data_IF_778498262548
#
_entry.id   IF_778498262548
#
_cell.length_a   1.000
_cell.length_b   1.000
_cell.length_c   1.000
_cell.angle_alpha   90.00
_cell.angle_beta   90.00
_cell.angle_gamma   90.00
#
_symmetry.space_group_name_H-M   'P 1'
#
loop_
_entity.id
_entity.type
_entity.pdbx_description
1 polymer ?
#
# COMPACT_ATOMS: atom_id res chain seq x y z
N UNK A 1 -30.73 13.23 10.90
CA UNK A 1 -30.11 14.78 10.81
C UNK A 1 -29.98 15.65 11.42
N UNK A 2 -28.45 15.46 10.96
CA UNK A 2 -27.61 17.11 11.24
C UNK A 2 -26.32 16.08 10.80
N UNK A 3 -25.84 17.05 9.69
CA UNK A 3 -24.35 17.60 9.22
C UNK A 3 -23.14 16.27 9.29
N UNK A 4 -22.74 16.00 8.41
CA UNK A 4 -21.46 15.93 8.36
C UNK A 4 -21.09 16.14 6.35
N UNK A 5 -21.84 17.49 5.80
CA UNK A 5 -21.26 17.76 4.39
C UNK A 5 -20.51 19.07 5.24
N UNK A 6 -19.29 18.93 5.75
CA UNK A 6 -18.48 19.88 5.87
C UNK A 6 -17.40 20.29 4.35
N UNK A 7 -17.57 21.83 3.86
CA UNK A 7 -17.29 22.02 2.71
C UNK A 7 -15.52 21.47 2.59
N UNK A 8 -15.65 20.70 1.84
CA UNK A 8 -14.10 20.58 1.17
C UNK A 8 -14.49 22.30 0.57
N UNK A 9 -13.76 22.83 0.81
CA UNK A 9 -13.21 24.28 0.75
C UNK A 9 -11.74 23.88 0.24
N UNK A 10 -11.48 23.59 -1.17
CA UNK A 10 -10.02 23.33 -1.76
C UNK A 10 -9.26 24.61 -1.45
N UNK A 11 -8.38 24.14 -0.80
CA UNK A 11 -7.41 25.42 -0.73
C UNK A 11 -6.66 25.99 -2.02
N UNK A 12 -6.87 27.19 -2.14
CA UNK A 12 -6.72 27.83 -3.22
C UNK A 12 -5.13 27.89 -3.70
N UNK A 13 -5.16 27.16 -4.82
CA UNK A 13 -3.79 26.73 -5.10
C UNK A 13 -2.04 27.79 -4.91
N UNK A 14 -2.41 29.09 -4.41
CA UNK A 14 -1.29 29.67 -3.78
C UNK A 14 -1.11 29.60 -2.44
N UNK A 15 -2.17 28.93 -1.78
CA UNK A 15 -2.34 29.07 -0.03
C UNK A 15 -1.95 27.57 0.39
N UNK A 16 -1.21 26.84 -0.40
CA UNK A 16 -0.89 25.75 0.00
C UNK A 16 0.56 25.22 0.35
N UNK A 17 1.03 25.02 1.66
CA UNK A 17 2.12 24.51 1.72
C UNK A 17 3.40 24.08 1.22
N UNK A 18 2.82 23.08 0.10
CA UNK A 18 3.15 22.04 -0.84
C UNK A 18 3.48 23.18 -2.33
N UNK A 19 2.62 23.83 -2.40
CA UNK A 19 3.11 24.91 -3.30
C UNK A 19 4.78 25.90 -3.31
N UNK A 20 4.35 26.18 -2.25
CA UNK A 20 5.66 27.07 -1.94
C UNK A 20 7.05 26.14 -1.66
N UNK A 21 6.61 24.48 -0.83
CA UNK A 21 7.53 24.27 -0.63
C UNK A 21 8.25 23.91 -2.47
N UNK A 22 7.47 23.22 -3.08
CA UNK A 22 7.64 23.10 -4.38
C UNK A 22 8.65 24.06 -5.46
N UNK A 23 7.79 25.33 -4.81
CA UNK A 23 8.66 26.79 -5.76
C UNK A 23 10.05 26.88 -5.42
N UNK A 24 10.11 26.81 -3.84
CA UNK A 24 11.14 26.76 -3.38
C UNK A 24 12.33 26.32 -3.62
N UNK A 25 12.00 24.73 -3.57
CA UNK A 25 12.61 23.59 -4.40
C UNK A 25 13.05 23.90 -5.92
N UNK A 26 11.95 24.28 -6.82
CA UNK A 26 12.44 24.65 -8.24
C UNK A 26 13.23 25.78 -8.00
N UNK A 27 13.31 26.70 -7.25
CA UNK A 27 14.10 28.20 -7.52
C UNK A 27 15.17 28.14 -6.71
N UNK A 28 15.31 27.04 -5.91
CA UNK A 28 16.89 25.66 -5.55
C UNK A 28 17.68 25.33 -6.38
N UNK A 29 16.64 24.60 -7.68
CA UNK A 29 17.05 23.79 -8.55
C UNK A 29 17.65 24.91 -9.41
N UNK A 30 17.00 26.03 -9.91
CA UNK A 30 17.01 27.06 -11.02
C UNK A 30 18.47 27.70 -10.58
N UNK A 31 18.75 27.59 -8.81
CA UNK A 31 19.56 28.70 -8.71
C UNK A 31 21.08 27.78 -8.44
N UNK A 32 20.66 26.56 -8.86
CA UNK A 32 22.01 25.89 -8.37
C UNK A 32 22.39 25.36 -9.91
N UNK A 33 21.81 25.63 -10.87
CA UNK A 33 22.11 25.95 -12.67
C UNK A 33 23.19 26.90 -12.77
N UNK A 34 23.15 28.10 -12.00
CA UNK A 34 23.84 29.42 -11.64
C UNK A 34 25.81 29.39 -10.92
N UNK A 35 25.43 28.48 -10.42
CA UNK A 35 26.98 28.36 -9.26
C UNK A 35 27.29 27.25 -9.24
N UNK A 36 29.29 27.30 -9.96
CA UNK A 36 29.70 26.26 -10.55
C UNK A 36 29.94 25.12 -9.04
N UNK A 37 29.77 25.55 -7.69
CA UNK A 37 29.93 24.57 -6.36
C UNK A 37 28.95 23.65 -6.56
N UNK A 38 27.94 23.56 -7.61
CA UNK A 38 26.50 22.73 -7.28
C UNK A 38 26.99 21.72 -8.32
N UNK A 39 27.68 21.45 -9.38
CA UNK A 39 27.86 20.46 -10.28
C UNK A 39 27.86 19.39 -9.87
N UNK A 40 28.91 19.16 -8.64
CA UNK A 40 28.68 17.34 -7.99
C UNK A 40 27.19 17.50 -7.20
N UNK A 41 26.96 18.69 -6.80
CA UNK A 41 24.80 17.95 -6.27
C UNK A 41 24.22 17.78 -7.27
N UNK A 42 24.40 18.49 -8.46
CA UNK A 42 23.43 18.29 -9.74
C UNK A 42 23.08 16.56 -10.19
N UNK A 43 24.83 16.58 -10.53
CA UNK A 43 25.18 14.81 -10.99
C UNK A 43 24.33 13.95 -9.93
N UNK A 44 24.62 13.71 -8.61
CA UNK A 44 24.00 13.04 -7.59
C UNK A 44 22.22 13.25 -7.84
N UNK A 45 22.15 14.50 -7.49
CA UNK A 45 20.57 14.84 -7.66
C UNK A 45 19.83 14.10 -8.54
N UNK A 46 19.93 14.34 -10.11
CA UNK A 46 19.86 13.93 -11.13
C UNK A 46 19.74 12.20 -11.00
N UNK A 47 21.30 11.41 -10.43
CA UNK A 47 21.03 10.17 -10.03
C UNK A 47 20.07 9.56 -9.25
N UNK A 48 19.72 10.22 -8.31
CA UNK A 48 18.57 9.54 -7.40
C UNK A 48 17.68 9.39 -7.84
N UNK A 49 17.35 11.15 -8.41
CA UNK A 49 15.84 10.86 -8.91
C UNK A 49 15.63 9.91 -10.20
N UNK A 50 16.78 9.46 -11.20
CA UNK A 50 16.25 8.62 -12.04
C UNK A 50 16.08 7.00 -11.10
N UNK A 51 16.96 6.48 -10.03
CA UNK A 51 16.98 5.60 -9.70
C UNK A 51 15.32 5.19 -8.83
N UNK A 52 14.68 6.57 -8.07
CA UNK A 52 13.34 6.34 -7.47
C UNK A 52 12.21 6.53 -8.24
N UNK A 53 12.36 7.43 -10.06
CA UNK A 53 11.44 7.96 -10.51
C UNK A 53 11.14 6.40 -11.29
N UNK A 54 11.44 5.27 -11.64
CA UNK A 54 10.98 3.96 -11.73
C UNK A 54 10.20 3.31 -10.96
N UNK A 55 11.08 3.00 -9.80
CA UNK A 55 10.01 2.23 -8.72
C UNK A 55 8.73 2.77 -8.54
N UNK A 56 8.78 4.32 -8.27
CA UNK A 56 8.11 5.01 -7.75
C UNK A 56 6.65 5.09 -8.59
N UNK A 57 7.21 4.99 -9.98
CA UNK A 57 5.95 4.99 -11.04
C UNK A 57 5.03 3.74 -11.33
N UNK A 58 5.47 2.95 -10.92
CA UNK A 58 5.43 1.59 -10.51
C UNK A 58 4.43 1.01 -10.11
N UNK A 59 4.96 1.93 -8.73
CA UNK A 59 4.22 1.69 -7.04
C UNK A 59 2.81 2.21 -7.21
N UNK A 60 2.79 3.53 -7.58
CA UNK A 60 1.99 4.33 -7.92
C UNK A 60 0.81 3.81 -9.03
N UNK A 61 1.27 3.28 -10.31
CA UNK A 61 0.50 2.26 -11.18
C UNK A 61 -0.10 1.17 -10.74
N UNK A 62 0.61 0.18 -10.34
CA UNK A 62 -0.11 -1.09 -9.09
C UNK A 62 -0.93 -0.80 -8.15
N UNK A 63 -0.37 0.24 -7.03
CA UNK A 63 -1.02 1.16 -6.38
C UNK A 63 -2.99 1.59 -6.44
N UNK A 64 -2.88 2.01 -8.01
CA UNK A 64 -3.85 2.46 -8.49
C UNK A 64 -4.88 1.60 -8.95
N UNK A 65 -3.95 0.46 -9.60
CA UNK A 65 -5.06 -1.04 -10.17
C UNK A 65 -5.60 -1.66 -8.98
N UNK A 66 -5.23 -1.71 -7.88
CA UNK A 66 -5.35 -2.38 -6.63
C UNK A 66 -6.49 -1.27 -6.19
N UNK A 67 -6.67 -0.34 -6.10
CA UNK A 67 -7.47 0.84 -5.39
C UNK A 67 -8.72 0.07 -6.27
N UNK A 68 -8.57 0.77 -7.75
CA UNK A 68 -9.62 0.41 -8.53
C UNK A 68 -10.55 -1.49 -8.46
N UNK A 69 -9.38 -2.28 -8.88
CA UNK A 69 -9.93 -3.86 -8.99
C UNK A 69 -10.22 -4.31 -7.76
N UNK A 70 -9.39 -4.43 -7.03
CA UNK A 70 -9.80 -5.14 -5.77
C UNK A 70 -10.57 -4.48 -4.37
N UNK A 71 -11.80 -5.24 -4.72
CA UNK A 71 -13.50 -4.57 -3.82
C UNK A 71 -12.76 -4.60 -2.43
N UNK A 72 -13.28 -3.76 -1.59
CA UNK A 72 -13.67 -3.77 -0.02
C UNK A 72 -14.13 -5.06 0.53
N UNK A 73 -14.91 -5.63 -0.13
CA UNK A 73 -15.36 -7.11 0.61
C UNK A 73 -14.10 -7.94 0.79
N UNK A 74 -13.15 -8.36 -0.34
CA UNK A 74 -12.08 -8.55 0.06
C UNK A 74 -10.99 -8.49 0.92
N UNK A 75 -10.82 -7.40 1.09
CA UNK A 75 -9.95 -7.02 1.87
C UNK A 75 -10.33 -7.53 3.25
N UNK A 76 -11.32 -6.61 3.37
CA UNK A 76 -12.57 -6.80 4.89
C UNK A 76 -12.24 -8.34 5.18
N UNK A 77 -13.11 -9.42 3.77
CA UNK A 77 -13.05 -10.65 4.20
C UNK A 77 -11.88 -11.48 4.86
N UNK A 78 -10.82 -11.09 4.42
CA UNK A 78 -9.47 -11.41 4.49
C UNK A 78 -8.66 -10.93 5.91
N UNK A 79 -8.84 -9.66 5.70
CA UNK A 79 -7.97 -8.41 7.19
C UNK A 79 -8.77 -8.41 8.06
N UNK A 80 -10.12 -8.12 7.87
CA UNK A 80 -10.84 -7.46 9.26
C UNK A 80 -10.54 -8.51 10.15
N UNK A 81 -11.29 -9.76 10.36
CA UNK A 81 -11.25 -11.04 11.18
C UNK A 81 -10.13 -10.77 12.37
N UNK A 82 -10.34 -11.06 13.58
CA UNK A 82 -9.96 -11.01 14.37
C UNK A 82 -9.16 -12.93 14.31
N UNK A 83 -8.74 -13.45 13.67
CA UNK A 83 -8.27 -14.67 13.40
C UNK A 83 -6.56 -14.08 13.29
N UNK A 84 -5.84 -14.92 13.91
CA UNK A 84 -4.63 -15.37 13.66
C UNK A 84 -3.87 -15.61 12.41
N UNK A 85 -4.81 -16.03 11.58
CA UNK A 85 -4.35 -16.25 10.15
C UNK A 85 -4.56 -14.96 9.05
N UNK A 86 -5.26 -14.18 9.43
CA UNK A 86 -5.44 -12.37 8.89
C UNK A 86 -4.41 -11.62 8.92
N UNK A 87 -3.14 -12.18 9.95
CA UNK A 87 -2.10 -11.30 10.27
C UNK A 87 -1.31 -12.22 9.08
N UNK A 88 -1.35 -13.42 9.38
CA UNK A 88 -0.32 -14.10 8.32
C UNK A 88 -0.40 -13.59 6.82
N UNK A 89 -1.89 -13.51 6.72
CA UNK A 89 -2.12 -13.40 5.22
C UNK A 89 -1.38 -11.55 5.16
N UNK A 90 -1.35 -10.55 5.92
CA UNK A 90 -1.48 -9.37 6.12
C UNK A 90 0.62 -9.41 5.92
N UNK A 91 0.75 -10.11 6.84
CA UNK A 91 2.55 -10.04 6.32
C UNK A 91 3.10 -10.40 4.67
N UNK A 92 2.24 -12.18 4.81
CA UNK A 92 2.69 -12.59 3.67
C UNK A 92 2.35 -11.68 2.18
N UNK A 93 1.55 -10.92 2.58
CA UNK A 93 0.91 -9.68 1.57
C UNK A 93 1.76 -8.75 1.15
N UNK A 94 2.40 -8.30 2.55
CA UNK A 94 3.34 -7.20 2.90
C UNK A 94 4.54 -7.24 2.18
N UNK A 95 4.96 -8.83 2.67
CA UNK A 95 6.32 -9.18 1.62
C UNK A 95 6.39 -9.40 0.07
N UNK A 96 4.92 -10.06 -0.34
CA UNK A 96 5.11 -9.88 -1.81
C UNK A 96 4.91 -8.24 -2.53
N UNK A 97 3.72 -7.81 -1.88
CA UNK A 97 4.03 -6.41 -2.18
C UNK A 97 5.84 -5.47 -1.64
N UNK A 98 5.73 -5.69 -2.90
CA UNK A 98 7.19 -4.60 -2.61
C UNK A 98 6.76 -2.86 -2.71
N UNK A 99 6.67 -2.00 -2.33
CA UNK A 99 6.52 -0.72 -2.21
C UNK A 99 7.47 0.19 -1.85
N UNK A 100 7.77 1.42 -1.95
CA UNK A 100 8.41 2.20 -1.46
C UNK A 100 7.57 2.41 -0.52
N UNK A 101 8.38 3.23 0.78
CA UNK A 101 7.80 3.70 1.81
C UNK A 101 6.72 4.44 1.89
N UNK A 102 6.60 5.40 1.37
CA UNK A 102 5.64 6.16 1.45
C UNK A 102 4.25 5.09 0.11
N UNK A 103 4.71 4.91 -0.79
CA UNK A 103 3.75 3.66 -1.47
C UNK A 103 2.66 2.51 0.06
N UNK A 104 3.92 2.39 0.62
CA UNK A 104 3.03 1.00 1.16
C UNK A 104 2.54 1.94 2.26
N UNK A 105 2.49 3.01 2.98
CA UNK A 105 1.49 3.69 4.09
C UNK A 105 0.34 4.08 3.02
N UNK A 106 0.23 4.54 1.77
CA UNK A 106 -0.97 4.87 1.16
C UNK A 106 -2.04 3.38 1.26
N UNK A 107 -1.16 2.80 0.80
CA UNK A 107 -2.14 1.41 0.46
C UNK A 107 -2.46 1.17 2.17
N UNK A 108 -1.78 1.22 3.06
CA UNK A 108 -1.93 0.73 4.67
C UNK A 108 -3.30 1.77 5.01
N UNK A 109 -3.27 2.74 4.59
CA UNK A 109 -4.65 3.74 4.87
C UNK A 109 -5.98 3.39 3.94
N UNK A 110 -5.57 3.06 2.60
CA UNK A 110 -6.88 2.46 2.27
C UNK A 110 -7.31 1.14 2.54
N UNK A 111 -6.47 -0.04 2.90
CA UNK A 111 -6.79 -0.63 3.84
C UNK A 111 -7.17 -0.45 4.89
N UNK A 112 -7.04 0.17 5.75
CA UNK A 112 -7.83 0.62 7.17
C UNK A 112 -8.88 1.54 6.61
N UNK A 113 -9.22 2.11 5.38
CA UNK A 113 -10.88 2.67 4.92
C UNK A 113 -11.40 1.17 3.96
N UNK A 114 -10.79 0.20 4.10
CA UNK A 114 -11.44 -0.59 3.56
C UNK A 114 -11.85 -1.90 4.26
N UNK A 115 -11.58 -1.26 5.98
CA UNK A 115 -12.33 -2.27 6.94
C UNK A 115 -11.56 -3.10 7.42
N UNK A 116 -9.83 -3.21 6.86
CA UNK A 116 -9.12 -3.66 7.93
C UNK A 116 -8.53 -3.95 9.45
N UNK A 117 -8.31 -5.25 10.07
CA UNK A 117 -8.54 -4.29 11.81
C UNK A 117 -6.83 -3.63 11.87
N UNK A 118 -6.86 -2.88 12.45
CA UNK A 118 -5.93 -2.21 12.71
C UNK A 118 -4.68 -3.12 12.71
N UNK A 119 -4.71 -4.41 13.54
CA UNK A 119 -3.30 -5.04 13.70
C UNK A 119 -2.82 -5.49 12.69
N UNK A 120 -4.01 -5.96 11.70
CA UNK A 120 -3.42 -6.49 10.41
C UNK A 120 -2.94 -5.67 9.28
N UNK A 121 -3.16 -4.04 9.75
CA UNK A 121 -2.70 -3.15 9.24
C UNK A 121 -1.10 -2.83 9.11
N UNK A 122 -0.99 -2.68 11.02
CA UNK A 122 0.65 -2.75 11.49
C UNK A 122 1.50 -3.73 10.95
N UNK A 123 0.80 -5.34 10.72
CA UNK A 123 1.44 -6.41 10.31
C UNK A 123 2.02 -6.26 8.77
N UNK A 124 1.13 -5.70 7.90
CA UNK A 124 1.63 -5.63 6.50
C UNK A 124 2.47 -4.33 6.35
N UNK A 125 2.39 -3.47 7.82
CA UNK A 125 3.26 -1.97 7.51
C UNK A 125 4.62 -2.15 7.65
N UNK A 126 5.01 -3.85 8.79
CA UNK A 126 6.16 -3.92 9.37
C UNK A 126 6.74 -4.75 8.24
N UNK A 127 6.17 -5.80 8.00
CA UNK A 127 6.62 -6.99 7.29
C UNK A 127 7.34 -6.39 5.54
N UNK A 128 6.59 -5.24 4.98
CA UNK A 128 7.05 -4.49 3.76
C UNK A 128 8.64 -4.40 3.73
N UNK A 129 8.74 -3.29 4.60
CA UNK A 129 10.31 -3.37 4.59
C UNK A 129 11.34 -3.86 5.09
N UNK A 130 10.43 -4.95 6.31
CA UNK A 130 11.24 -5.51 6.62
C UNK A 130 11.95 -6.96 6.19
N UNK A 131 10.90 -7.46 5.10
CA UNK A 131 11.03 -8.68 4.46
C UNK A 131 10.38 -8.40 3.27
N UNK A 132 11.53 -7.84 2.25
CA UNK A 132 10.58 -7.71 1.19
C UNK A 132 11.70 -8.26 -0.52
N UNK A 133 11.21 -8.86 -1.14
CA UNK A 133 11.89 -10.00 -2.12
C UNK A 133 13.59 -8.89 -2.57
N UNK A 134 13.58 -8.00 -2.89
CA UNK A 134 14.66 -6.93 -3.38
C UNK A 134 15.99 -7.44 -2.00
N UNK A 135 15.22 -7.15 -0.83
CA UNK A 135 15.76 -7.35 0.19
C UNK A 135 16.34 -8.65 0.36
N UNK A 136 15.91 -9.64 0.50
CA UNK A 136 16.44 -10.75 0.40
C UNK A 136 17.33 -11.38 -0.47
N UNK A 137 17.18 -10.69 -1.93
CA UNK A 137 18.31 -11.26 -3.70
C UNK A 137 19.54 -10.18 -2.38
N UNK A 138 19.46 -8.95 -2.16
CA UNK A 138 20.41 -8.35 -1.88
C UNK A 138 21.24 -8.99 -0.47
N UNK A 139 20.32 -9.71 0.70
CA UNK A 139 20.96 -10.26 1.39
C UNK A 139 21.69 -11.26 1.20
N UNK A 140 21.46 -12.42 0.13
CA UNK A 140 21.82 -13.48 -0.36
C UNK A 140 23.24 -13.10 -1.03
N UNK A 141 22.90 -12.02 -1.65
CA UNK A 141 24.32 -11.43 -2.23
C UNK A 141 25.81 -11.44 -1.63
N UNK A 142 25.26 -10.76 -0.26
CA UNK A 142 26.30 -10.02 0.58
C UNK A 142 26.62 -11.42 1.56
N UNK A 143 25.84 -11.81 2.40
CA UNK A 143 25.62 -12.48 3.52
C UNK A 143 25.84 -14.59 3.42
N UNK A 144 25.20 -14.72 2.09
CA UNK A 144 24.91 -15.69 1.49
C UNK A 144 23.83 -16.28 1.84
N UNK A 145 23.04 -17.39 1.58
CA UNK A 145 21.52 -17.98 1.29
C UNK A 145 21.26 -18.39 3.15
N UNK A 146 22.21 -18.78 3.36
CA UNK A 146 21.96 -19.64 4.73
C UNK A 146 21.82 -18.06 5.83
N UNK A 147 22.42 -17.21 6.18
CA UNK A 147 22.49 -16.09 6.70
C UNK A 147 21.32 -15.32 6.43
N UNK A 148 20.81 -15.02 4.90
CA UNK A 148 20.19 -14.34 4.58
C UNK A 148 18.30 -14.54 5.06
N UNK A 149 18.54 -15.79 4.98
CA UNK A 149 17.36 -17.12 5.35
C UNK A 149 16.77 -16.71 6.58
N UNK A 150 17.94 -17.10 7.21
CA UNK A 150 17.87 -16.44 8.92
C UNK A 150 17.12 -15.11 9.44
N UNK A 151 17.89 -14.17 8.89
CA UNK A 151 17.48 -13.08 8.80
C UNK A 151 15.98 -12.41 8.66
N UNK A 152 15.66 -13.36 7.46
CA UNK A 152 13.79 -12.88 6.67
C UNK A 152 13.32 -13.62 7.61
N UNK A 153 13.70 -14.79 8.21
CA UNK A 153 12.45 -15.36 9.07
C UNK A 153 12.73 -14.74 10.59
N UNK A 154 13.64 -14.40 10.95
CA UNK A 154 13.28 -13.28 12.26
C UNK A 154 13.18 -12.08 11.37
N UNK A 155 12.61 -12.10 10.73
CA UNK A 155 12.12 -10.08 10.35
C UNK A 155 10.42 -10.84 10.21
N UNK A 156 10.16 -11.76 9.45
CA UNK A 156 8.79 -12.45 9.37
C UNK A 156 8.28 -12.76 11.15
N UNK A 157 9.13 -13.67 11.63
CA UNK A 157 8.97 -13.80 12.96
C UNK A 157 7.84 -11.82 13.98
N UNK A 158 8.81 -11.34 13.63
CA UNK A 158 8.74 -10.32 14.50
C UNK A 158 7.54 -9.38 14.02
N UNK A 159 7.36 -9.10 12.53
CA UNK A 159 5.86 -8.75 12.48
C UNK A 159 4.76 -9.67 12.89
N UNK A 160 5.00 -10.92 12.99
CA UNK A 160 3.32 -11.80 13.46
C UNK A 160 3.65 -11.57 14.69
N UNK A 161 4.64 -11.44 15.29
CA UNK A 161 4.51 -11.78 16.94
C UNK A 161 4.09 -9.88 17.41
N UNK A 162 4.22 -8.96 16.88
CA UNK A 162 3.76 -6.97 16.80
C UNK A 162 2.08 -7.80 16.81
N UNK A 163 2.27 -8.16 15.28
CA UNK A 163 0.79 -8.34 14.88
C UNK A 163 -0.43 -9.04 15.85
N UNK A 164 0.33 -10.09 16.71
CA UNK A 164 -0.70 -10.51 17.48
C UNK A 164 -0.58 -9.62 19.32
N UNK A 165 0.56 -9.06 19.24
CA UNK A 165 0.41 -7.97 20.76
C UNK A 165 -0.76 -6.84 20.28
N UNK A 166 -0.66 -6.56 19.02
CA UNK A 166 -1.72 -5.43 18.92
C UNK A 166 -2.76 -6.19 18.76
N UNK A 167 -3.23 -7.45 18.22
CA UNK A 167 -4.34 -8.39 18.28
C UNK A 167 -4.96 -8.36 20.02
N UNK A 168 -3.73 -8.47 20.72
CA UNK A 168 -4.44 -9.16 22.35
C UNK A 168 -5.22 -7.64 22.75
N UNK A 169 -4.13 -6.54 22.71
CA UNK A 169 -3.99 -5.04 22.61
C UNK A 169 -5.75 -4.80 22.30
N UNK A 170 -6.26 -4.96 21.52
CA UNK A 170 -7.51 -4.44 20.53
C UNK A 170 -7.98 -5.32 21.10
N UNK A 171 -8.38 -6.40 21.18
CA UNK A 171 -8.83 -7.77 22.23
C UNK A 171 -9.12 -6.96 23.59
N UNK A 172 -8.39 -6.79 23.98
CA UNK A 172 -8.02 -5.71 26.10
C UNK A 172 -9.01 -4.38 25.57
N UNK A 173 -9.79 -3.74 24.58
CA UNK A 173 -9.72 -2.42 24.16
C UNK A 173 -8.81 -1.70 24.45
N UNK A 174 -7.75 -1.26 24.05
CA UNK A 174 -6.82 -0.82 24.64
C UNK A 174 -6.14 0.58 23.02
N UNK A 175 -6.90 -0.43 22.19
CA UNK A 175 -6.46 0.37 20.82
C UNK A 175 -8.02 0.43 20.27
N UNK A 176 -8.48 1.53 19.16
CA UNK A 176 -9.28 1.85 18.84
C UNK A 176 -9.74 1.24 17.35
N UNK A 177 -10.98 0.50 17.96
CA UNK A 177 -11.33 -0.49 16.52
C UNK A 177 -11.64 0.19 15.54
N UNK A 178 -11.22 -0.11 14.77
CA UNK A 178 -11.42 0.42 12.78
C UNK A 178 -13.20 0.29 12.61
N UNK A 179 -13.31 1.69 12.34
CA UNK A 179 -15.37 2.06 12.19
C UNK A 179 -15.56 1.54 11.28
N UNK A 180 -14.57 1.33 10.26
CA UNK A 180 -15.49 0.63 8.84
C UNK A 180 -15.26 -0.64 8.79
N UNK A 181 -15.17 -1.47 9.40
CA UNK A 181 -15.25 -3.36 9.63
C UNK A 181 -16.67 -3.70 9.10
N UNK A 182 -16.66 -4.08 8.03
CA UNK A 182 -17.75 -4.69 7.60
C UNK A 182 -17.85 -6.53 8.31
N UNK A 183 -19.01 -6.64 9.16
CA UNK A 183 -19.12 -7.44 9.52
C UNK A 183 -19.81 -8.46 8.07
N UNK A 184 -18.58 -8.94 7.49
CA UNK A 184 -18.85 -10.16 6.59
C UNK A 184 -19.68 -11.32 7.10
N UNK A 185 -20.66 -11.87 6.90
CA UNK A 185 -21.37 -13.01 7.04
C UNK A 185 -20.37 -14.68 7.08
N UNK A 186 -20.46 -15.56 8.00
CA UNK A 186 -19.91 -16.42 8.00
C UNK A 186 -19.72 -17.38 6.54
N UNK A 187 -20.55 -17.17 5.23
CA UNK A 187 -20.71 -17.69 4.42
C UNK A 187 -20.28 -16.99 3.09
N UNK A 188 -19.40 -16.21 3.32
CA UNK A 188 -19.04 -15.19 1.95
C UNK A 188 -17.47 -16.04 1.66
N UNK A 189 -17.33 -16.21 0.37
CA UNK A 189 -16.22 -17.55 -0.01
C UNK A 189 -16.02 -16.38 -1.59
N UNK A 190 -14.85 -15.99 -0.95
CA UNK A 190 -13.72 -15.04 -2.01
C UNK A 190 -13.93 -15.87 -3.50
N UNK A 191 -14.03 -16.65 -3.62
CA UNK A 191 -13.65 -17.37 -5.33
C UNK A 191 -14.45 -17.12 -5.85
N UNK A 192 -16.20 -17.39 -5.08
CA UNK A 192 -17.25 -17.76 -5.78
C UNK A 192 -17.58 -16.31 -6.13
N UNK A 193 -17.62 -15.22 -5.18
CA UNK A 193 -17.73 -13.73 -5.51
C UNK A 193 -17.10 -13.55 -6.79
N UNK A 194 -15.38 -13.90 -6.66
CA UNK A 194 -14.52 -13.33 -8.04
C UNK A 194 -15.05 -14.38 -9.38
N UNK A 195 -15.45 -15.37 -9.46
CA UNK A 195 -15.59 -15.93 -10.40
C UNK A 195 -17.28 -15.29 -10.87
N UNK A 196 -17.88 -14.99 -10.11
CA UNK A 196 -19.61 -14.66 -10.59
C UNK A 196 -18.79 -12.70 -11.14
N UNK A 197 -18.02 -12.23 -10.65
CA UNK A 197 -18.16 -11.17 -11.03
C UNK A 197 -17.10 -10.98 -12.33
N UNK A 198 -16.30 -12.08 -12.38
CA UNK A 198 -15.09 -12.57 -13.66
C UNK A 198 -16.35 -12.73 -14.63
N UNK A 199 -17.68 -13.94 -14.13
CA UNK A 199 -18.32 -14.50 -15.27
C UNK A 199 -19.37 -12.75 -16.12
N UNK A 200 -19.55 -12.26 -14.71
CA UNK A 200 -20.46 -10.54 -15.16
C UNK A 200 -19.32 -9.97 -16.34
N UNK A 201 -18.01 -9.38 -15.98
CA UNK A 201 -16.95 -8.70 -16.94
C UNK A 201 -17.01 -9.15 -17.77
N UNK A 202 -16.97 -10.67 -18.24
CA UNK A 202 -16.90 -11.38 -19.60
C UNK A 202 -18.37 -11.15 -20.06
N UNK A 203 -19.35 -10.92 -19.70
CA UNK A 203 -20.77 -10.98 -20.29
C UNK A 203 -20.83 -9.67 -20.69
N UNK A 204 -20.39 -8.47 -19.84
CA UNK A 204 -20.58 -7.10 -20.49
C UNK A 204 -19.35 -6.83 -21.67
N UNK A 205 -17.84 -7.71 -21.74
CA UNK A 205 -17.03 -7.33 -22.77
C UNK A 205 -17.68 -8.06 -24.43
N UNK A 206 -18.51 -9.21 -23.71
CA UNK A 206 -18.86 -10.07 -25.14
C UNK A 206 -20.04 -9.48 -25.47
N UNK A 207 -20.73 -8.52 -24.64
CA UNK A 207 -22.09 -7.64 -25.27
C UNK A 207 -21.61 -6.41 -26.13
N UNK A 208 -20.75 -5.96 -25.38
CA UNK A 208 -19.76 -4.65 -26.11
C UNK A 208 -19.34 -4.66 -27.45
N UNK A 209 -18.06 -5.82 -27.50
CA UNK A 209 -17.96 -6.39 -28.82
C UNK A 209 -18.96 -6.68 -29.85
N UNK A 210 -19.80 -7.38 -29.51
CA UNK A 210 -21.03 -8.33 -29.99
C UNK A 210 -21.69 -6.41 -30.67
N UNK A 211 -21.58 -5.43 -30.27
CA UNK A 211 -22.31 -4.05 -30.45
C UNK A 211 -21.43 -3.57 -31.37
N UNK A 212 -20.38 -3.73 -31.47
CA UNK A 212 -19.28 -2.70 -31.82
C UNK A 212 -19.25 -3.85 -33.27
N UNK A 213 -19.50 -5.32 -33.72
CA UNK A 213 -19.24 -6.28 -34.42
C UNK A 213 -20.59 -5.99 -35.65
N UNK A 214 -21.41 -5.36 -34.95
CA UNK A 214 -22.84 -5.17 -36.00
C UNK A 214 -23.03 -3.87 -35.95
N UNK A 215 -22.44 -2.21 -35.67
CA UNK A 215 -22.38 -1.08 -36.44
C UNK A 215 -21.19 -0.86 -37.53
#
# INVERSE_FOLDING_TARGET
>A
MASCCDKDKKPGLLSNTLFWAAFAAGILIVLSFFIPFFEAFRGSFFGYARIVAGPLALGLLIGGIIDHYVPREYVSFVLAGRRKRNIVYAVLWGFLMTVCSHGILAIAVQLYRKGAAPSSVVAFLLASPWANFPLTLMLIGFFGPAKAALIILSAILTALLTGWIFQILETKGLIEKNPNTLDVAGGFSVLTDFRKRLAAYRLDLAAEVRGIAKG
#
